data_IF_259661863908
#
_entry.id   IF_259661863908
#
_cell.length_a   1.000
_cell.length_b   1.000
_cell.length_c   1.000
_cell.angle_alpha   90.00
_cell.angle_beta   90.00
_cell.angle_gamma   90.00
#
_symmetry.space_group_name_H-M   'P 1'
#
loop_
_entity.id
_entity.type
_entity.pdbx_description
1 polymer ?
#
# COMPACT_ATOMS: atom_id res chain seq x y z
N UNK A 1 16.68 51.33 -11.64
CA UNK A 1 16.49 49.80 -10.92
C UNK A 1 15.95 49.50 -10.00
N UNK A 2 15.33 49.92 -8.99
CA UNK A 2 13.93 49.38 -8.28
C UNK A 2 13.01 48.67 -9.11
N UNK A 3 12.23 49.75 -9.77
CA UNK A 3 11.03 48.48 -10.80
C UNK A 3 11.58 47.70 -11.31
N UNK A 4 12.76 47.21 -11.81
CA UNK A 4 13.27 45.76 -12.09
C UNK A 4 13.42 45.40 -10.93
N UNK A 5 13.90 44.98 -9.95
CA UNK A 5 14.11 44.47 -8.93
C UNK A 5 12.72 43.83 -8.40
N UNK A 6 11.51 45.06 -7.78
CA UNK A 6 10.57 44.65 -7.84
C UNK A 6 9.71 43.59 -8.92
N UNK A 7 9.97 43.54 -9.88
CA UNK A 7 8.95 43.25 -10.94
C UNK A 7 10.18 41.14 -11.16
N UNK A 8 11.51 41.02 -10.59
CA UNK A 8 11.94 39.99 -10.17
C UNK A 8 11.46 39.01 -9.00
N UNK A 9 11.21 40.14 -8.43
CA UNK A 9 10.94 39.07 -6.97
C UNK A 9 9.25 39.08 -7.22
N UNK A 10 8.20 39.42 -8.08
CA UNK A 10 7.22 39.18 -8.24
C UNK A 10 7.06 38.27 -9.21
N UNK A 11 8.07 37.85 -10.30
CA UNK A 11 7.99 36.39 -10.74
C UNK A 11 8.46 35.37 -10.01
N UNK A 12 9.80 36.02 -9.59
CA UNK A 12 9.88 34.62 -8.15
C UNK A 12 8.57 34.18 -7.67
N UNK A 13 7.72 35.60 -7.08
CA UNK A 13 7.05 34.38 -5.97
C UNK A 13 5.78 34.19 -6.86
N UNK A 14 5.13 34.79 -8.10
CA UNK A 14 4.16 33.41 -8.77
C UNK A 14 4.99 32.68 -9.59
N UNK A 15 6.00 32.47 -9.46
CA UNK A 15 6.99 31.19 -10.25
C UNK A 15 6.86 29.96 -8.87
N UNK A 16 7.04 30.56 -7.91
CA UNK A 16 6.74 29.96 -6.61
C UNK A 16 5.61 29.05 -6.04
N UNK A 17 4.47 30.07 -6.74
CA UNK A 17 2.91 29.30 -5.73
C UNK A 17 2.46 28.63 -6.99
N UNK A 18 2.96 29.27 -8.13
CA UNK A 18 2.75 27.89 -9.15
C UNK A 18 3.26 26.23 -9.49
N UNK A 19 4.90 26.37 -8.89
CA UNK A 19 5.21 24.97 -8.43
C UNK A 19 4.47 24.97 -7.16
N UNK A 20 4.50 25.44 -6.55
CA UNK A 20 3.54 24.18 -5.05
C UNK A 20 2.29 23.96 -5.20
N UNK A 21 1.32 24.71 -6.19
CA UNK A 21 -0.31 24.17 -7.05
C UNK A 21 0.01 23.49 -8.24
N UNK A 22 1.36 22.77 -8.59
CA UNK A 22 1.66 21.85 -9.23
C UNK A 22 1.75 20.79 -8.46
N UNK A 23 2.82 20.75 -7.38
CA UNK A 23 2.99 19.66 -6.38
C UNK A 23 1.53 18.80 -5.26
N UNK A 24 1.30 20.37 -5.37
CA UNK A 24 -0.07 19.88 -4.94
C UNK A 24 -1.09 19.43 -5.85
N UNK A 25 -1.22 19.50 -6.68
CA UNK A 25 -2.25 18.99 -8.20
C UNK A 25 -1.64 17.58 -8.44
N UNK A 26 -0.25 17.29 -8.74
CA UNK A 26 0.35 16.24 -9.35
C UNK A 26 1.17 15.27 -7.98
N UNK A 27 1.26 15.50 -7.00
CA UNK A 27 2.02 14.64 -5.79
C UNK A 27 1.05 13.89 -5.00
N UNK A 28 0.63 12.29 -5.27
CA UNK A 28 0.07 11.38 -4.76
C UNK A 28 0.82 10.73 -3.53
N UNK A 29 0.50 11.05 -2.11
CA UNK A 29 1.20 10.46 -1.40
C UNK A 29 1.19 8.77 -1.25
N UNK A 30 2.08 8.13 -1.73
CA UNK A 30 2.10 6.83 -1.35
C UNK A 30 2.19 6.23 -0.26
N UNK A 31 1.42 5.39 0.77
CA UNK A 31 1.55 4.51 2.09
C UNK A 31 2.97 3.93 1.97
N UNK A 32 3.23 3.30 1.05
CA UNK A 32 4.94 3.10 0.79
C UNK A 32 6.07 3.84 1.15
N UNK A 33 5.59 4.78 1.28
CA UNK A 33 6.27 6.45 1.33
C UNK A 33 6.67 6.72 2.92
N UNK A 34 5.74 6.06 3.59
CA UNK A 34 5.90 6.27 5.34
C UNK A 34 7.19 5.70 5.88
N UNK A 35 7.55 6.13 7.05
CA UNK A 35 8.42 5.38 7.74
C UNK A 35 7.95 3.81 8.63
N UNK A 36 8.58 3.09 8.43
CA UNK A 36 8.02 1.80 8.72
C UNK A 36 6.89 1.76 10.49
N UNK A 37 7.25 2.45 11.13
CA UNK A 37 6.06 2.27 12.40
C UNK A 37 5.17 3.07 12.13
N UNK A 38 4.89 4.00 11.57
CA UNK A 38 3.55 4.54 10.65
C UNK A 38 3.11 3.96 9.76
N UNK A 39 4.08 3.21 9.28
CA UNK A 39 3.29 2.41 7.74
C UNK A 39 2.68 1.22 8.25
N UNK A 40 3.55 0.76 9.37
CA UNK A 40 2.34 -0.76 10.64
C UNK A 40 1.48 -0.05 11.09
N UNK A 41 1.26 0.69 11.63
CA UNK A 41 0.46 1.36 12.03
C UNK A 41 -1.02 1.38 11.39
N UNK A 42 -0.49 2.32 10.37
CA UNK A 42 -1.57 2.65 9.23
C UNK A 42 -2.18 1.20 8.15
N UNK A 43 -1.39 0.46 7.95
CA UNK A 43 -1.74 -0.86 7.47
C UNK A 43 -2.47 -1.79 8.20
N UNK A 44 -2.33 -1.72 9.65
CA UNK A 44 -3.24 -2.05 10.51
C UNK A 44 -4.55 -1.74 11.31
N UNK A 45 -4.48 -0.42 11.01
CA UNK A 45 -6.02 0.60 10.93
C UNK A 45 -7.01 0.04 9.82
N UNK A 46 -5.95 0.36 8.59
CA UNK A 46 -6.65 0.27 7.08
C UNK A 46 -7.52 -1.10 7.21
N UNK A 47 -6.69 -2.18 7.38
CA UNK A 47 -6.58 -3.63 7.20
C UNK A 47 -8.20 -3.83 7.90
N UNK A 48 -8.46 -3.53 9.20
CA UNK A 48 -9.64 -3.51 10.13
C UNK A 48 -10.72 -2.44 9.40
N UNK A 49 -10.83 -2.29 8.53
CA UNK A 49 -11.80 -0.88 7.85
C UNK A 49 -11.99 -2.12 6.38
N UNK A 50 -11.29 -3.19 5.75
CA UNK A 50 -11.44 -3.57 4.43
C UNK A 50 -12.80 -4.19 4.38
N UNK A 51 -13.30 -4.49 3.48
CA UNK A 51 -14.49 -4.90 3.08
C UNK A 51 -14.58 -6.24 2.20
N UNK A 52 -15.22 -7.40 2.79
CA UNK A 52 -15.00 -8.16 1.22
C UNK A 52 -15.90 -7.69 -0.14
N UNK A 53 -15.02 -8.79 -0.86
CA UNK A 53 -15.05 -8.19 -2.49
C UNK A 53 -14.33 -6.43 -2.78
N UNK A 54 -13.82 -6.44 -2.20
CA UNK A 54 -13.07 -5.28 -2.57
C UNK A 54 -12.17 -5.62 -3.92
N UNK A 55 -11.59 -4.92 -4.72
CA UNK A 55 -10.75 -4.98 -5.69
C UNK A 55 -9.27 -5.30 -5.46
N UNK A 56 -8.49 -5.76 -5.43
CA UNK A 56 -6.99 -6.12 -5.67
C UNK A 56 -6.59 -4.55 -5.89
N UNK A 57 -7.11 -3.91 -6.68
CA UNK A 57 -6.08 -2.37 -7.10
C UNK A 57 -7.04 -1.79 -6.23
N UNK A 58 -7.99 -1.82 -5.69
CA UNK A 58 -8.39 -0.61 -4.00
C UNK A 58 -8.00 -1.05 -3.39
N UNK A 59 -7.70 -2.32 -2.81
CA UNK A 59 -6.66 -2.70 -1.57
C UNK A 59 -5.03 -1.65 -1.96
N UNK A 60 -4.58 -2.08 -2.83
CA UNK A 60 -3.04 -1.61 -2.98
C UNK A 60 -3.24 0.36 -3.08
N UNK A 61 -4.35 0.74 -3.47
CA UNK A 61 -4.75 1.94 -3.59
C UNK A 61 -4.63 2.79 -2.40
N UNK A 62 -5.03 1.83 -1.39
CA UNK A 62 -5.27 2.45 0.37
C UNK A 62 -3.83 1.75 1.05
N UNK A 63 -3.69 1.04 0.33
CA UNK A 63 -2.40 0.24 1.40
C UNK A 63 -0.93 0.66 0.47
N UNK A 64 -1.11 0.99 -0.11
CA UNK A 64 0.06 0.88 -0.87
C UNK A 64 0.70 -0.65 -1.40
N UNK A 65 2.08 -0.74 -2.36
CA UNK A 65 2.52 -2.16 -2.43
C UNK A 65 2.77 -2.88 -1.14
N UNK A 66 2.30 -4.37 -1.13
CA UNK A 66 2.42 -4.92 -0.38
C UNK A 66 4.29 -5.14 -0.35
N UNK A 67 4.70 -5.77 1.15
CA UNK A 67 5.55 -6.42 1.28
C UNK A 67 6.37 -7.61 0.73
N UNK A 68 5.23 -8.37 0.52
CA UNK A 68 5.20 -9.58 -0.01
C UNK A 68 3.75 -10.28 -0.94
N UNK A 69 4.16 -10.93 -2.07
CA UNK A 69 3.28 -11.36 -2.97
C UNK A 69 3.48 -12.39 -3.36
N UNK A 70 2.28 -13.65 -3.35
CA UNK A 70 2.28 -14.78 -3.34
C UNK A 70 1.03 -15.04 -4.46
N UNK A 71 1.21 -15.54 -5.55
CA UNK A 71 -0.03 -16.11 -6.49
C UNK A 71 0.17 -17.46 -7.03
N UNK A 72 -1.23 -18.28 -7.18
CA UNK A 72 -1.09 -19.34 -8.01
C UNK A 72 -2.38 -19.61 -8.92
N UNK A 73 -2.11 -19.81 -9.80
CA UNK A 73 -3.25 -20.18 -10.77
C UNK A 73 -3.52 -21.53 -11.00
N UNK A 74 -5.19 -21.76 -10.75
CA UNK A 74 -5.48 -23.13 -10.45
C UNK A 74 -6.82 -23.15 -11.44
N UNK A 75 -7.33 -24.34 -11.90
CA UNK A 75 -8.29 -24.46 -12.67
C UNK A 75 -9.85 -23.83 -12.32
N UNK A 76 -9.76 -24.05 -10.81
CA UNK A 76 -10.74 -22.99 -9.78
C UNK A 76 -11.16 -21.57 -9.87
N UNK A 77 -9.59 -20.87 -9.83
CA UNK A 77 -9.89 -19.58 -10.30
C UNK A 77 -8.40 -19.00 -9.97
N UNK A 78 -7.93 -17.93 -10.51
CA UNK A 78 -6.53 -17.17 -9.81
C UNK A 78 -6.91 -16.94 -8.29
N UNK A 79 -5.60 -17.46 -7.22
CA UNK A 79 -5.64 -17.33 -6.60
C UNK A 79 -4.06 -16.36 -5.63
N UNK A 80 -4.62 -14.99 -5.59
CA UNK A 80 -2.98 -14.18 -5.19
C UNK A 80 -3.42 -13.92 -3.24
N UNK A 81 -2.64 -13.64 -2.37
CA UNK A 81 -2.30 -13.64 -1.23
C UNK A 81 -0.82 -12.09 -1.22
N UNK A 82 -1.74 -11.17 -0.86
CA UNK A 82 -0.86 -9.78 -0.38
C UNK A 82 -0.74 -9.77 1.06
N UNK A 83 0.62 -9.54 0.83
CA UNK A 83 1.56 -9.56 2.69
C UNK A 83 1.76 -8.39 3.39
N UNK A 84 1.15 -7.37 4.28
CA UNK A 84 1.41 -6.04 4.72
C UNK A 84 1.85 -5.79 5.78
N UNK A 85 3.65 -5.23 5.95
CA UNK A 85 3.89 -5.12 7.65
C UNK A 85 2.40 -4.50 8.43
N UNK A 86 2.31 -5.60 9.70
CA UNK A 86 1.35 -4.75 10.42
C UNK A 86 1.44 -4.72 12.37
N UNK A 87 2.85 -5.61 12.19
CA UNK A 87 3.15 -5.40 13.50
C UNK A 87 4.83 -5.43 13.42
N UNK A 88 5.69 -5.37 14.49
CA UNK A 88 6.96 -5.78 14.47
C UNK A 88 7.26 -7.18 15.33
N UNK A 89 8.05 -8.23 15.40
CA UNK A 89 8.52 -8.91 15.61
C UNK A 89 10.10 -8.74 16.01
N UNK A 90 10.81 -8.08 14.91
CA UNK A 90 12.23 -8.40 14.56
C UNK A 90 13.00 -7.10 14.37
N UNK A 91 13.86 -6.20 14.75
CA UNK A 91 14.65 -5.50 14.14
C UNK A 91 15.60 -5.89 13.24
N UNK A 92 16.11 -6.86 12.21
CA UNK A 92 16.72 -7.30 11.34
C UNK A 92 16.83 -6.67 9.98
N UNK A 93 16.20 -5.51 9.83
CA UNK A 93 15.85 -4.76 8.42
C UNK A 93 15.14 -5.51 7.49
N UNK A 94 14.68 -7.16 7.83
CA UNK A 94 14.16 -7.94 6.97
C UNK A 94 12.58 -8.03 7.22
N UNK A 95 11.64 -8.00 5.98
CA UNK A 95 10.38 -7.77 6.52
C UNK A 95 10.09 -9.33 6.35
N UNK A 96 9.43 -9.97 7.36
CA UNK A 96 9.08 -11.88 7.24
C UNK A 96 7.47 -11.75 7.23
N UNK A 97 6.69 -13.07 7.16
CA UNK A 97 5.45 -13.16 6.86
C UNK A 97 5.07 -13.38 8.23
N UNK A 98 5.42 -13.14 9.41
CA UNK A 98 4.92 -13.66 10.57
C UNK A 98 4.98 -11.77 11.24
N UNK A 99 5.57 -11.03 11.00
CA UNK A 99 5.57 -9.49 11.13
C UNK A 99 3.81 -8.89 9.96
N UNK A 100 3.65 -9.57 9.32
CA UNK A 100 2.29 -9.77 8.25
C UNK A 100 1.34 -9.71 8.24
N UNK A 101 0.12 -9.10 7.79
CA UNK A 101 -0.95 -9.52 7.80
C UNK A 101 -1.21 -10.13 6.35
N UNK A 102 -1.82 -11.65 5.81
CA UNK A 102 -1.87 -11.48 4.96
C UNK A 102 -3.50 -11.13 4.07
N UNK A 103 -3.53 -10.49 3.64
CA UNK A 103 -5.20 -10.70 2.28
C UNK A 103 -4.77 -11.54 1.23
N UNK A 104 -6.24 -12.20 1.30
CA UNK A 104 -6.21 -13.65 0.24
C UNK A 104 -7.61 -13.17 -0.56
N UNK A 105 -7.18 -12.75 -2.10
CA UNK A 105 -7.35 -12.78 -3.20
C UNK A 105 -7.76 -14.03 -3.82
N UNK A 106 -9.07 -14.04 -4.51
CA UNK A 106 -9.51 -15.06 -5.95
C UNK A 106 -10.43 -14.24 -6.60
N UNK A 107 -9.91 -14.23 -8.49
CA UNK A 107 -10.26 -13.46 -9.27
C UNK A 107 -10.70 -12.39 -9.35
N UNK A 108 -9.11 -11.51 -8.52
CA UNK A 108 -9.23 -10.54 -8.39
C UNK A 108 -10.04 -9.63 -6.99
N UNK A 109 -10.49 -9.93 -6.53
CA UNK A 109 -11.61 -9.80 -5.41
C UNK A 109 -10.87 -10.13 -3.78
N UNK A 110 -10.81 -9.50 -2.36
CA UNK A 110 -10.76 -10.11 -1.78
C UNK A 110 -11.77 -10.67 -0.92
N UNK A 111 -11.22 -11.95 -0.18
CA UNK A 111 -12.46 -12.96 -0.06
C UNK A 111 -11.69 -13.04 1.79
N UNK A 112 -10.95 -13.03 1.80
CA UNK A 112 -10.76 -12.99 3.50
C UNK A 112 -9.04 -12.41 4.15
N UNK A 113 -8.79 -12.59 5.03
CA UNK A 113 -7.72 -11.77 5.59
C UNK A 113 -6.94 -12.72 6.71
N UNK A 114 -6.25 -12.30 7.16
CA UNK A 114 -5.33 -13.27 8.35
C UNK A 114 -4.20 -14.49 8.41
N UNK A 115 -4.12 -14.80 9.68
CA UNK A 115 -3.25 -16.18 9.43
C UNK A 115 -3.98 -17.37 9.12
N UNK A 116 -4.76 -17.50 9.89
CA UNK A 116 -6.10 -18.81 9.38
C UNK A 116 -6.58 -19.05 8.18
N UNK A 117 -6.73 -17.69 7.28
CA UNK A 117 -7.46 -17.56 6.07
C UNK A 117 -6.31 -17.97 5.23
N UNK A 118 -4.86 -17.73 5.19
CA UNK A 118 -3.82 -17.72 4.85
C UNK A 118 -3.33 -19.22 4.80
N UNK A 119 -3.49 -19.93 5.91
CA UNK A 119 -3.39 -21.05 5.69
C UNK A 119 -4.44 -21.99 5.15
N UNK A 120 -5.43 -21.89 5.34
CA UNK A 120 -6.59 -22.19 4.46
C UNK A 120 -6.12 -22.29 2.49
N UNK A 121 -5.74 -21.32 2.78
CA UNK A 121 -4.91 -20.97 1.47
C UNK A 121 -4.10 -22.16 0.77
N UNK A 122 -3.15 -22.04 1.63
CA UNK A 122 -2.14 -22.88 2.04
C UNK A 122 -2.25 -24.60 1.29
N UNK A 123 -3.30 -24.56 2.54
CA UNK A 123 -3.74 -26.12 2.37
C UNK A 123 -4.77 -26.43 1.13
N UNK A 124 -5.64 -25.84 0.73
CA UNK A 124 -5.95 -25.60 -0.27
C UNK A 124 -5.00 -25.82 -1.76
N UNK A 125 -3.56 -25.04 -1.41
CA UNK A 125 -2.58 -25.14 -2.75
C UNK A 125 -2.12 -27.05 -2.44
N UNK A 126 -2.17 -27.35 -1.09
CA UNK A 126 -1.22 -28.68 -1.34
C UNK A 126 -2.16 -30.14 -1.62
N UNK A 127 -3.85 -29.94 -1.80
CA UNK A 127 -4.53 -30.78 -2.28
C UNK A 127 -4.87 -30.86 -3.65
N UNK A 128 -3.92 -29.78 -4.86
CA UNK A 128 -4.30 -29.99 -6.10
C UNK A 128 -2.80 -30.31 -6.61
#
# INVERSE_FOLDING_TARGET
MKNKVFVILAIGAVSYLAIVGAVLMLYQADPADLQWQERETYNARQIGQLDLGMSKDSVIRILGSPDINEAKASPKGDMQVLFYRTHHVTSDGITTKDECTPLVFKDNELIAWGNDSYRDYQDNQRRE
#
